data_IF_794695957966
#
_entry.id   IF_794695957966
#
_cell.length_a   1.000
_cell.length_b   1.000
_cell.length_c   1.000
_cell.angle_alpha   90.00
_cell.angle_beta   90.00
_cell.angle_gamma   90.00
#
_symmetry.space_group_name_H-M   'P 1'
#
loop_
_entity.id
_entity.type
_entity.pdbx_description
1 polymer ?
#
# COMPACT_ATOMS: atom_id res chain seq x y z
N UNK A 1 -16.89 -0.44 -0.94
CA UNK A 1 -15.64 -0.47 -1.58
C UNK A 1 -15.24 -1.65 -1.04
N UNK A 2 -14.52 -2.17 -1.54
CA UNK A 2 -13.78 -3.40 -1.01
C UNK A 2 -11.75 -3.97 -1.00
N UNK A 3 -11.69 -3.59 0.20
CA UNK A 3 -10.32 -2.85 0.55
C UNK A 3 -9.47 -4.68 0.33
N UNK A 4 -8.64 -4.14 -0.41
CA UNK A 4 -7.67 -5.30 -0.24
C UNK A 4 -6.34 -4.79 0.08
N UNK A 5 -5.26 -5.35 0.51
CA UNK A 5 -4.06 -4.67 0.73
C UNK A 5 -2.69 -5.41 0.56
N UNK A 6 -1.63 -5.16 -0.39
CA UNK A 6 -0.94 -5.79 -1.02
C UNK A 6 0.34 -5.26 -0.44
N UNK A 7 0.99 -6.39 -0.09
CA UNK A 7 2.46 -6.45 0.61
C UNK A 7 3.86 -6.31 -0.88
N UNK A 8 4.56 -4.73 -0.63
CA UNK A 8 5.23 -4.70 -1.65
C UNK A 8 7.00 -5.02 -0.98
N UNK A 9 6.82 -4.61 -0.04
CA UNK A 9 8.28 -4.84 0.97
C UNK A 9 7.73 -5.08 2.30
N UNK A 10 8.84 -6.70 2.60
CA UNK A 10 8.88 -6.74 4.11
C UNK A 10 10.37 -7.34 4.69
N UNK A 11 10.89 -6.52 5.59
CA UNK A 11 12.29 -6.96 6.16
C UNK A 11 11.51 -7.09 7.60
N UNK A 12 13.00 -7.60 8.14
CA UNK A 12 12.77 -7.59 9.58
C UNK A 12 11.91 -6.61 10.61
N UNK A 13 12.65 -5.08 9.94
CA UNK A 13 12.28 -4.00 10.81
C UNK A 13 11.12 -3.47 10.06
N UNK A 14 10.24 -3.91 8.61
CA UNK A 14 9.46 -2.81 7.94
C UNK A 14 8.94 -3.86 7.49
N UNK A 15 7.41 -2.96 6.98
CA UNK A 15 6.55 -3.70 6.31
C UNK A 15 5.86 -2.31 5.33
N UNK A 16 5.46 -2.64 4.07
CA UNK A 16 5.12 -1.94 3.16
C UNK A 16 4.10 -2.35 1.92
N UNK A 17 2.74 -1.77 2.38
CA UNK A 17 1.74 -1.95 1.98
C UNK A 17 0.75 -1.21 1.06
N UNK A 18 0.28 -1.52 -0.35
CA UNK A 18 -0.18 -0.42 -0.89
C UNK A 18 -1.86 -0.93 -0.89
N UNK A 19 -2.98 -0.08 -0.37
CA UNK A 19 -4.22 -0.12 -0.30
C UNK A 19 -5.19 -0.09 -1.65
N UNK A 20 -5.95 -1.29 -1.92
CA UNK A 20 -6.72 -0.75 -3.23
C UNK A 20 -8.11 -1.38 -2.89
N UNK A 21 -8.63 -0.56 -3.64
CA UNK A 21 -10.62 -0.61 -3.65
C UNK A 21 -10.73 -1.18 -5.12
N UNK A 22 -11.10 -2.88 -4.69
CA UNK A 22 -11.56 -3.80 -5.56
C UNK A 22 -12.91 -3.22 -6.66
N UNK A 23 -13.46 -2.03 -5.80
CA UNK A 23 -14.80 -2.21 -6.34
C UNK A 23 -14.49 -1.09 -7.60
N UNK A 24 -13.57 -0.35 -7.67
CA UNK A 24 -13.44 0.85 -8.59
C UNK A 24 -12.29 0.26 -9.63
N UNK A 25 -11.98 1.21 -10.16
CA UNK A 25 -11.03 0.58 -11.78
C UNK A 25 -10.32 1.96 -11.87
N UNK A 26 -8.71 2.25 -12.18
CA UNK A 26 -8.39 2.93 -12.58
C UNK A 26 -8.48 3.22 -14.27
N UNK A 27 -7.48 4.49 -14.99
CA UNK A 27 -7.32 4.32 -16.49
C UNK A 27 -7.01 3.02 -17.00
N UNK A 28 -6.25 2.09 -16.19
CA UNK A 28 -5.77 0.81 -16.75
C UNK A 28 -6.37 -0.35 -16.39
N UNK A 29 -7.98 -0.54 -16.20
CA UNK A 29 -8.62 -1.28 -15.47
C UNK A 29 -8.43 -1.96 -14.61
N UNK A 30 -7.06 -1.69 -14.07
CA UNK A 30 -6.49 -2.00 -12.49
C UNK A 30 -7.62 -1.44 -11.37
N UNK A 31 -7.32 -2.05 -10.06
CA UNK A 31 -7.51 -1.99 -8.80
C UNK A 31 -7.45 -0.66 -8.37
N UNK A 32 -8.31 0.20 -8.05
CA UNK A 32 -7.69 1.50 -7.63
C UNK A 32 -7.04 1.97 -6.60
N UNK A 33 -5.84 2.32 -7.03
CA UNK A 33 -4.93 2.77 -5.58
C UNK A 33 -5.00 3.80 -4.64
N UNK A 34 -5.64 3.49 -3.39
CA UNK A 34 -6.11 4.53 -2.30
C UNK A 34 -5.04 5.31 -1.56
N UNK A 35 -3.99 4.45 -2.00
CA UNK A 35 -2.99 5.24 -0.85
C UNK A 35 -1.92 3.85 -0.61
N UNK A 36 -0.92 4.20 0.52
CA UNK A 36 0.77 3.12 0.82
C UNK A 36 0.53 3.01 2.57
N UNK A 37 0.75 1.76 3.60
CA UNK A 37 1.54 1.93 4.59
C UNK A 37 2.34 1.33 4.61
N UNK A 38 3.06 2.51 4.87
CA UNK A 38 4.09 2.15 5.76
C UNK A 38 4.40 1.42 7.27
N UNK A 39 4.99 0.42 7.95
CA UNK A 39 5.20 -0.20 9.37
C UNK A 39 6.55 -0.49 9.42
N UNK A 40 6.79 0.13 10.75
CA UNK A 40 8.22 -0.07 11.37
C UNK A 40 8.17 -0.70 12.63
N UNK A 41 9.08 -1.67 13.03
CA UNK A 41 9.02 -2.54 14.23
C UNK A 41 10.36 -1.76 14.78
N UNK A 42 9.82 -1.77 16.08
CA UNK A 42 11.41 -1.08 16.49
C UNK A 42 11.04 -1.54 18.05
N UNK A 43 11.82 -1.33 18.99
CA UNK A 43 12.21 -2.12 20.43
C UNK A 43 10.98 -1.74 20.99
N UNK A 44 10.40 -0.71 21.15
CA UNK A 44 9.88 0.47 21.55
C UNK A 44 8.03 0.50 21.31
N UNK A 45 7.98 0.13 20.09
CA UNK A 45 6.77 -0.50 19.40
C UNK A 45 6.67 -0.21 18.08
N UNK A 46 5.48 -0.76 17.36
CA UNK A 46 5.24 -0.56 16.39
C UNK A 46 4.36 0.31 15.74
N UNK A 47 4.98 1.47 14.44
CA UNK A 47 4.62 2.68 14.27
C UNK A 47 4.47 2.81 12.37
N UNK A 48 3.53 3.17 12.15
CA UNK A 48 3.12 3.66 10.70
C UNK A 48 2.80 4.76 10.22
N UNK A 49 3.05 4.88 8.99
CA UNK A 49 2.76 5.76 8.44
C UNK A 49 1.48 5.19 7.16
N UNK A 50 -0.11 6.43 7.13
CA UNK A 50 -0.76 5.74 6.30
C UNK A 50 -0.89 6.93 5.29
N UNK A 51 -0.37 6.64 4.41
CA UNK A 51 -0.36 7.71 3.00
C UNK A 51 -1.52 7.51 1.77
N UNK A 52 -2.60 8.20 2.14
CA UNK A 52 -3.78 8.14 0.99
C UNK A 52 -3.48 9.37 -0.19
N UNK A 53 -4.49 9.18 -1.02
CA UNK A 53 -4.61 10.16 -2.36
C UNK A 53 -5.99 10.64 -1.71
N UNK A 54 -5.75 12.45 -1.64
CA UNK A 54 -6.42 12.69 -1.49
C UNK A 54 -7.66 13.39 -2.08
N UNK A 55 -7.68 13.08 -3.57
CA UNK A 55 -8.66 12.87 -4.33
C UNK A 55 -9.71 11.53 -4.00
N UNK A 56 -9.17 10.80 -3.60
CA UNK A 56 -10.44 9.81 -3.33
C UNK A 56 -10.81 9.81 -1.95
N UNK A 57 -10.09 10.87 -0.86
CA UNK A 57 -11.21 10.97 0.12
C UNK A 57 -11.73 11.91 0.73
N UNK A 58 -11.68 13.11 -0.61
CA UNK A 58 -11.86 14.61 -0.22
C UNK A 58 -13.46 15.02 0.24
N UNK A 59 -14.15 13.92 0.32
CA UNK A 59 -15.65 13.62 0.72
C UNK A 59 -16.11 12.62 1.53
N UNK A 60 -14.88 13.03 2.21
CA UNK A 60 -14.78 11.66 3.54
C UNK A 60 -15.46 12.71 4.44
N UNK A 61 -16.15 12.21 5.59
CA UNK A 61 -16.25 12.94 6.84
C UNK A 61 -15.33 12.62 7.81
N UNK A 62 -14.80 13.33 8.50
CA UNK A 62 -13.69 12.75 9.93
C UNK A 62 -14.08 11.54 10.47
N UNK A 63 -15.61 11.01 11.06
CA UNK A 63 -16.12 9.81 11.27
C UNK A 63 -15.83 8.67 9.92
N UNK A 64 -16.24 9.47 8.69
CA UNK A 64 -15.69 8.15 7.66
C UNK A 64 -14.54 8.05 7.66
N UNK A 65 -13.65 8.80 7.62
CA UNK A 65 -12.26 8.54 7.55
C UNK A 65 -11.45 8.08 8.67
N UNK A 66 -12.26 7.80 9.93
CA UNK A 66 -11.88 7.31 11.22
C UNK A 66 -12.15 6.02 11.01
N UNK A 67 -13.45 5.53 10.81
CA UNK A 67 -13.44 4.34 10.44
C UNK A 67 -12.92 3.09 9.39
N UNK A 68 -12.81 4.05 8.30
CA UNK A 68 -11.56 3.46 7.16
C UNK A 68 -10.29 3.15 7.88
N UNK A 69 -9.84 4.12 9.01
CA UNK A 69 -8.47 3.84 9.45
C UNK A 69 -8.63 2.64 9.93
N UNK A 70 -9.90 2.70 10.95
CA UNK A 70 -10.20 1.29 11.80
C UNK A 70 -10.10 0.35 10.75
N UNK A 71 -10.81 0.16 10.54
CA UNK A 71 -10.55 -1.00 9.28
C UNK A 71 -9.71 -1.58 9.03
N UNK A 72 -8.33 -0.07 7.95
CA UNK A 72 -7.49 -0.55 7.88
C UNK A 72 -6.33 -1.08 8.86
N UNK A 73 -6.48 -0.45 10.08
CA UNK A 73 -5.51 -1.44 11.39
C UNK A 73 -6.40 -2.60 11.86
N UNK A 74 -7.08 -2.70 11.65
CA UNK A 74 -7.98 -4.03 11.65
C UNK A 74 -7.81 -5.34 11.20
N UNK A 75 -7.32 -5.20 9.75
CA UNK A 75 -6.80 -6.12 8.78
C UNK A 75 -5.15 -6.35 8.80
N UNK A 76 -4.57 -5.21 9.55
CA UNK A 76 -3.25 -5.50 9.95
C UNK A 76 -3.08 -6.14 11.49
N UNK A 77 -3.63 -6.04 12.21
CA UNK A 77 -3.57 -6.78 13.29
C UNK A 77 -3.83 -8.24 13.29
N UNK A 78 -5.52 -8.71 12.66
CA UNK A 78 -5.67 -9.61 12.67
C UNK A 78 -5.35 -10.63 11.77
N UNK A 79 -5.57 -10.60 10.26
CA UNK A 79 -5.22 -11.24 9.17
C UNK A 79 -3.47 -11.50 8.61
N UNK A 80 -3.12 -10.21 9.25
CA UNK A 80 -1.33 -10.06 8.92
C UNK A 80 -0.46 -10.03 10.09
N UNK A 81 -1.19 -9.99 11.26
CA UNK A 81 0.12 -10.12 12.34
C UNK A 81 0.62 -9.25 12.93
N UNK A 82 0.54 -8.22 12.72
CA UNK A 82 0.70 -7.34 13.30
C UNK A 82 0.27 -6.73 14.96
N UNK A 83 1.26 -6.76 15.71
CA UNK A 83 0.96 -6.81 17.12
C UNK A 83 -0.27 -5.43 17.54
N UNK A 84 -1.35 -5.80 18.27
CA UNK A 84 -2.45 -5.29 18.03
C UNK A 84 -2.31 -3.85 18.82
N UNK A 85 -1.54 -3.26 19.33
CA UNK A 85 -1.10 -2.31 19.54
C UNK A 85 0.27 -0.99 18.63
N UNK A 86 -0.27 -0.39 17.61
CA UNK A 86 0.36 0.35 17.17
C UNK A 86 -0.09 1.45 17.06
N UNK A 87 0.84 2.76 16.44
CA UNK A 87 0.33 3.94 16.38
C UNK A 87 0.62 4.21 14.77
N UNK A 88 -0.48 4.56 13.85
CA UNK A 88 -0.64 5.05 12.99
C UNK A 88 -0.87 6.59 12.15
N UNK A 89 0.28 7.49 11.41
CA UNK A 89 -0.28 8.64 11.53
C UNK A 89 -0.87 8.67 10.07
N UNK A 90 -1.79 9.55 9.41
CA UNK A 90 -2.69 9.54 8.35
C UNK A 90 -2.47 10.39 8.01
N UNK A 91 -1.67 10.43 5.90
CA UNK A 91 -1.45 11.77 5.58
C UNK A 91 -2.19 11.95 4.28
N UNK A 92 -2.68 13.09 3.93
CA UNK A 92 -3.15 13.18 2.65
C UNK A 92 -1.96 13.68 1.53
N UNK A 93 -1.39 12.79 0.63
CA UNK A 93 -1.13 12.65 -0.42
C UNK A 93 -2.08 13.53 -2.20
N UNK A 94 -1.56 15.08 -2.86
CA UNK A 94 -1.95 15.05 -3.92
C UNK A 94 -1.26 14.57 -4.80
N UNK A 95 -2.03 14.00 -6.08
CA UNK A 95 -1.67 13.02 -7.18
C UNK A 95 -0.43 13.37 -8.04
N UNK A 96 -0.42 14.35 -7.89
CA UNK A 96 0.13 15.28 -8.65
C UNK A 96 1.79 15.62 -9.04
N UNK A 97 1.96 15.07 -7.95
CA UNK A 97 3.47 15.60 -7.35
C UNK A 97 4.54 13.91 -6.99
N UNK A 98 3.73 12.76 -6.86
CA UNK A 98 4.15 11.63 -6.06
C UNK A 98 5.22 10.97 -7.31
N UNK A 99 6.73 11.12 -7.01
CA UNK A 99 7.59 10.47 -7.66
C UNK A 99 8.16 9.14 -7.01
N UNK A 100 8.63 8.20 -7.56
CA UNK A 100 8.89 7.41 -7.06
C UNK A 100 10.51 7.22 -7.80
N UNK A 101 11.54 7.11 -6.71
CA UNK A 101 12.59 6.77 -7.30
C UNK A 101 13.35 5.88 -6.67
N UNK A 102 14.08 4.85 -7.53
CA UNK A 102 14.60 3.50 -6.78
C UNK A 102 16.06 3.14 -7.80
N UNK A 103 17.11 3.01 -6.33
CA UNK A 103 18.34 2.32 -6.94
C UNK A 103 18.40 0.95 -7.10
N UNK A 104 17.27 0.41 -6.60
CA UNK A 104 17.01 -1.54 -7.38
C UNK A 104 17.24 -1.68 -8.60
N UNK A 105 18.50 -2.27 -9.13
CA UNK A 105 18.67 -2.85 -10.08
C UNK A 105 17.06 -3.76 -10.76
N UNK A 106 16.92 -3.10 -11.74
CA UNK A 106 15.30 -3.91 -12.23
C UNK A 106 15.89 -5.25 -12.72
N UNK A 107 15.54 -6.42 -11.79
CA UNK A 107 15.51 -7.85 -11.85
C UNK A 107 14.72 -8.46 -12.98
N UNK A 108 14.19 -7.65 -13.87
CA UNK A 108 13.54 -7.96 -15.08
C UNK A 108 14.49 -8.85 -15.72
N UNK A 109 15.19 -9.92 -15.51
CA UNK A 109 15.47 -11.27 -15.80
C UNK A 109 14.38 -11.40 -17.22
N UNK A 110 15.42 -10.92 -18.61
CA UNK A 110 14.90 -11.26 -19.81
C UNK A 110 14.25 -12.88 -19.86
N UNK A 111 12.98 -13.12 -19.45
CA UNK A 111 12.58 -14.55 -20.10
C UNK A 111 12.49 -14.58 -21.10
N UNK A 112 13.53 -14.87 -21.78
CA UNK A 112 14.35 -15.10 -23.52
C UNK A 112 13.49 -15.29 -24.05
N UNK A 113 13.08 -14.89 -24.96
CA UNK A 113 12.80 -14.73 -26.92
C UNK A 113 13.45 -15.81 -27.09
N UNK A 114 13.52 -17.29 -26.71
CA UNK A 114 14.18 -18.43 -27.65
C UNK A 114 12.53 -18.87 -28.98
N UNK A 115 12.75 -17.66 -30.02
CA UNK A 115 12.70 -17.82 -30.74
C UNK A 115 13.58 -17.96 -32.01
N UNK A 116 13.21 -19.63 -32.56
CA UNK A 116 14.14 -20.32 -33.41
C UNK A 116 15.33 -19.51 -33.81
N UNK A 117 16.47 -20.55 -33.91
CA UNK A 117 16.96 -20.84 -35.20
C UNK A 117 17.40 -22.55 -35.39
N UNK A 118 17.19 -23.08 -36.57
CA UNK A 118 17.10 -23.86 -37.11
C UNK A 118 17.80 -25.12 -36.85
N UNK A 119 17.13 -26.29 -37.40
CA UNK A 119 17.63 -27.75 -38.15
C UNK A 119 16.47 -28.46 -38.60
#
# INVERSE_FOLDING_TARGET
MKLQLKRIVRTLQSEQYVLFDLDQLDEESLPLSLGKVDLHYTAEGTYGTLLLWRVYFAHFSDEALRLFVQEVMDEFSAPMGVPGEFLIECVFADEQDYKVYSNMLDTREDAGEASSAES
#
